data_IF_436347334252
#
_entry.id   IF_436347334252
#
_cell.length_a   1.000
_cell.length_b   1.000
_cell.length_c   1.000
_cell.angle_alpha   90.00
_cell.angle_beta   90.00
_cell.angle_gamma   90.00
#
_symmetry.space_group_name_H-M   'P 1'
#
loop_
_entity.id
_entity.type
_entity.pdbx_description
1 polymer ?
#
# COMPACT_ATOMS: atom_id res chain seq x y z
N UNK A 1 16.30 8.24 2.09
CA UNK A 1 14.86 7.59 3.36
C UNK A 1 13.64 6.72 2.18
N UNK A 2 12.97 5.87 2.43
CA UNK A 2 12.03 5.51 1.08
C UNK A 2 10.90 6.13 1.99
N UNK A 3 9.89 6.70 1.18
CA UNK A 3 8.20 7.11 1.81
C UNK A 3 7.66 6.31 0.56
N UNK A 4 6.08 5.35 1.54
CA UNK A 4 5.62 5.02 0.39
C UNK A 4 4.52 5.26 0.24
N UNK A 5 3.23 6.07 -0.45
CA UNK A 5 1.71 6.36 -0.58
C UNK A 5 0.77 5.43 -1.25
N UNK A 6 -0.06 5.32 -0.23
CA UNK A 6 -1.35 4.18 -0.79
C UNK A 6 -2.59 5.03 -0.71
N UNK A 7 -3.05 5.16 -1.93
CA UNK A 7 -4.07 5.13 -2.43
C UNK A 7 -5.28 4.04 -2.47
N UNK A 8 -6.66 4.37 -1.33
CA UNK A 8 -7.33 3.39 -1.16
C UNK A 8 -8.60 3.31 -1.74
N UNK A 9 -8.24 2.55 -2.62
CA UNK A 9 -10.26 2.12 -3.31
C UNK A 9 -10.73 1.09 -2.29
N UNK A 10 -11.93 0.48 -2.58
CA UNK A 10 -12.81 -0.43 -2.11
C UNK A 10 -12.17 -2.11 -2.06
N UNK A 11 -11.64 -2.29 -3.49
CA UNK A 11 -11.37 -3.64 -3.91
C UNK A 11 -10.28 -3.69 -4.27
N UNK A 12 -9.41 -2.74 -4.48
CA UNK A 12 -8.07 -2.69 -5.06
C UNK A 12 -7.78 -1.59 -4.64
N UNK A 13 -6.63 -0.87 -3.98
CA UNK A 13 -5.68 -0.48 -3.54
C UNK A 13 -4.33 0.16 -5.03
N UNK A 14 -4.09 1.00 -4.80
CA UNK A 14 -2.54 1.53 -5.69
C UNK A 14 -1.44 2.28 -4.64
N UNK A 15 -0.42 2.16 -4.38
CA UNK A 15 0.79 1.93 -3.76
C UNK A 15 2.33 2.95 -4.72
N UNK A 16 3.23 3.75 -3.95
CA UNK A 16 3.81 4.13 -5.35
C UNK A 16 5.07 4.41 -4.33
N UNK A 17 6.22 4.65 -4.52
CA UNK A 17 7.24 5.32 -3.41
C UNK A 17 8.00 5.85 -3.96
N UNK A 18 8.34 7.21 -3.27
CA UNK A 18 10.11 8.33 -3.67
C UNK A 18 10.98 8.49 -2.40
N UNK A 19 11.67 8.98 -2.52
CA UNK A 19 12.94 8.63 -1.71
C UNK A 19 13.14 10.75 -1.14
N UNK A 20 13.42 10.56 -0.23
CA UNK A 20 13.69 11.64 0.50
C UNK A 20 14.45 13.69 -0.63
N UNK A 21 14.83 12.59 -1.78
CA UNK A 21 14.92 13.79 -2.78
C UNK A 21 13.52 13.94 -3.71
N UNK A 22 12.49 13.32 -3.24
CA UNK A 22 11.51 13.30 -3.87
C UNK A 22 11.23 12.62 -5.39
N UNK A 23 12.66 11.93 -5.29
CA UNK A 23 12.78 10.67 -6.62
C UNK A 23 11.73 9.42 -7.10
N UNK A 24 11.17 9.34 -7.88
CA UNK A 24 10.08 7.98 -7.28
C UNK A 24 10.99 6.77 -7.92
N UNK A 25 11.23 5.63 -6.70
CA UNK A 25 12.02 4.44 -6.11
C UNK A 25 10.82 3.39 -6.83
N UNK A 26 9.82 3.51 -6.56
CA UNK A 26 9.16 1.87 -7.43
C UNK A 26 7.66 3.06 -8.21
N UNK A 27 7.60 2.43 -9.38
CA UNK A 27 6.16 3.11 -9.99
C UNK A 27 5.16 2.50 -9.35
N UNK A 28 3.98 2.89 -9.46
CA UNK A 28 2.95 2.50 -9.30
C UNK A 28 2.16 1.44 -9.36
N UNK A 29 1.92 0.31 -8.86
CA UNK A 29 1.48 -0.65 -9.13
C UNK A 29 0.05 -1.05 -7.91
N UNK A 30 -0.51 -2.08 -8.30
CA UNK A 30 -1.64 -2.00 -7.72
C UNK A 30 -2.05 -3.17 -7.16
N UNK A 31 -2.79 -3.24 -6.04
CA UNK A 31 -3.18 -4.40 -5.34
C UNK A 31 -4.25 -4.69 -4.51
N UNK A 32 -4.93 -5.94 -4.48
CA UNK A 32 -5.91 -6.35 -4.15
C UNK A 32 -6.45 -6.24 -2.67
N UNK A 33 -7.28 -6.22 -2.18
CA UNK A 33 -8.17 -5.71 -0.60
C UNK A 33 -8.45 -7.00 -0.24
N UNK A 34 -7.33 -8.12 -0.40
CA UNK A 34 -7.32 -9.37 -0.31
C UNK A 34 -6.20 -9.72 0.37
N UNK A 35 -6.11 -11.28 0.61
CA UNK A 35 -4.85 -12.07 0.92
C UNK A 35 -3.88 -11.86 0.48
N UNK A 36 -4.21 -11.92 -0.87
CA UNK A 36 -2.98 -12.08 -2.00
C UNK A 36 -2.11 -11.08 -2.62
N UNK A 37 -2.97 -9.97 -2.91
CA UNK A 37 -3.01 -8.32 -2.82
C UNK A 37 -1.93 -8.02 -1.55
N UNK A 38 -2.67 -7.96 -0.19
CA UNK A 38 -1.57 -7.74 0.79
C UNK A 38 -0.39 -8.39 0.83
N UNK A 39 -0.38 -9.70 0.74
CA UNK A 39 1.27 -10.56 0.33
C UNK A 39 2.30 -9.99 -0.90
N UNK A 40 1.39 -9.38 -1.69
CA UNK A 40 2.01 -8.58 -2.80
C UNK A 40 3.11 -7.07 -2.32
N UNK A 41 1.57 -6.50 -1.44
CA UNK A 41 2.08 -5.84 -1.18
C UNK A 41 3.72 -5.61 -0.22
N UNK A 42 3.55 -6.37 0.79
CA UNK A 42 4.16 -7.09 2.07
C UNK A 42 5.99 -7.37 1.00
N UNK A 43 5.80 -7.67 0.09
CA UNK A 43 6.70 -8.51 -0.61
C UNK A 43 8.02 -7.20 -1.28
N UNK A 44 7.09 -6.21 -1.85
CA UNK A 44 7.38 -4.64 -2.69
C UNK A 44 7.94 -4.02 -1.46
N UNK A 45 7.17 -3.75 -0.07
CA UNK A 45 7.73 -3.11 1.08
C UNK A 45 9.25 -3.68 1.48
N UNK A 46 9.57 -5.05 1.22
CA UNK A 46 10.39 -6.00 1.59
C UNK A 46 11.78 -5.22 0.53
N UNK A 47 11.06 -5.14 -0.61
CA UNK A 47 12.10 -5.18 -1.57
C UNK A 47 12.97 -3.67 -1.72
N UNK A 48 12.02 -2.69 -0.82
CA UNK A 48 12.07 -1.16 -0.92
C UNK A 48 12.80 -0.63 0.35
N UNK A 49 13.17 -2.03 1.76
CA UNK A 49 13.64 -1.80 2.37
C UNK A 49 15.31 -0.68 2.52
N UNK A 50 15.68 -0.18 3.31
CA UNK A 50 14.41 0.41 4.45
C UNK A 50 13.50 1.54 4.18
N UNK A 51 11.83 1.00 4.43
CA UNK A 51 11.18 2.10 4.29
C UNK A 51 10.58 3.00 5.45
N UNK A 52 10.87 4.22 5.41
CA UNK A 52 10.80 4.74 6.58
C UNK A 52 9.61 5.25 6.81
N UNK A 53 8.34 5.37 5.83
CA UNK A 53 7.14 5.80 6.58
C UNK A 53 6.57 5.21 5.33
N UNK A 54 4.81 4.33 5.34
CA UNK A 54 3.43 4.14 4.48
C UNK A 54 2.82 5.15 5.05
N UNK A 55 2.20 6.03 4.37
CA UNK A 55 0.81 6.76 4.49
C UNK A 55 0.32 6.42 3.58
N UNK A 56 -1.34 6.34 4.23
CA UNK A 56 -2.30 6.27 3.70
C UNK A 56 -3.33 6.80 3.37
N UNK A 57 -4.24 7.08 2.34
CA UNK A 57 -5.05 7.81 2.03
C UNK A 57 -6.30 7.81 3.43
N UNK A 58 -6.72 8.62 3.73
CA UNK A 58 -7.57 8.75 4.61
C UNK A 58 -9.40 7.86 4.47
N UNK A 59 -9.73 7.01 4.66
CA UNK A 59 -11.32 6.30 4.61
C UNK A 59 -12.19 6.51 5.19
N UNK A 60 -13.10 7.36 4.94
CA UNK A 60 -14.60 7.57 5.49
C UNK A 60 -15.10 6.69 5.30
N UNK A 61 -15.07 6.51 3.61
CA UNK A 61 -16.27 5.49 3.15
C UNK A 61 -16.15 4.11 2.62
N UNK A 62 -14.91 3.66 3.01
CA UNK A 62 -14.32 2.04 2.34
C UNK A 62 -14.55 1.43 3.79
N UNK A 63 -15.17 1.36 4.44
CA UNK A 63 -14.89 0.16 5.42
C UNK A 63 -15.52 -1.00 5.45
N UNK A 64 -15.02 -2.25 5.29
CA UNK A 64 -15.24 -3.43 4.94
C UNK A 64 -14.80 -4.21 6.36
N UNK A 65 -16.22 -4.42 6.80
CA UNK A 65 -15.91 -5.39 8.03
C UNK A 65 -16.22 -7.05 7.25
N UNK A 66 -14.89 -7.74 7.20
CA UNK A 66 -14.97 -9.26 7.13
C UNK A 66 -15.89 -9.88 7.66
N UNK A 67 -17.05 -10.65 7.01
CA UNK A 67 -18.02 -11.71 8.43
C UNK A 67 -16.91 -12.20 9.28
N UNK A 68 -17.74 -12.84 10.37
CA UNK A 68 -17.19 -13.63 11.01
C UNK A 68 -16.91 -15.06 10.47
N UNK A 69 -15.59 -15.30 10.25
CA UNK A 69 -15.40 -16.57 10.38
C UNK A 69 -15.96 -17.67 11.13
N UNK A 70 -17.12 -18.44 11.26
CA UNK A 70 -17.34 -19.10 12.04
C UNK A 70 -17.35 -20.76 11.64
#
# INVERSE_FOLDING_TARGET
MTFVGIDIGAEVHAAAAVNDQGSTVCKPFRFTADQAGHTALFAELERLAPVQLVVLEATGHYWKTSPPRW
#
